data_IF_157801644087
#
_entry.id   IF_157801644087
#
_cell.length_a   1.000
_cell.length_b   1.000
_cell.length_c   1.000
_cell.angle_alpha   90.00
_cell.angle_beta   90.00
_cell.angle_gamma   90.00
#
_symmetry.space_group_name_H-M   'P 1'
#
loop_
_entity.id
_entity.type
_entity.pdbx_description
1 polymer ?
#
# COMPACT_ATOMS: atom_id res chain seq x y z
N UNK A 1 -4.92 10.41 11.52
CA UNK A 1 -3.86 10.55 11.01
C UNK A 1 -4.31 10.86 9.76
N UNK A 2 -4.65 12.18 9.25
CA UNK A 2 -5.11 12.44 7.72
C UNK A 2 -3.59 12.44 6.87
N UNK A 3 -3.90 11.47 5.27
CA UNK A 3 -2.53 11.37 4.46
C UNK A 3 -3.06 12.54 3.67
N UNK A 4 -1.79 12.98 2.98
CA UNK A 4 -2.28 14.15 1.72
C UNK A 4 -0.80 13.95 0.68
N UNK A 5 -0.87 13.55 -0.08
CA UNK A 5 0.19 13.13 -1.62
C UNK A 5 0.16 12.56 -2.17
N UNK A 6 1.22 11.65 -2.46
CA UNK A 6 1.25 10.57 -3.52
C UNK A 6 1.39 9.31 -2.69
N UNK A 7 0.84 8.38 -3.23
CA UNK A 7 0.74 6.77 -2.17
C UNK A 7 0.55 5.94 -3.90
N UNK A 8 1.22 4.90 -3.76
CA UNK A 8 1.30 3.79 -4.61
C UNK A 8 0.41 2.40 -4.51
N UNK A 9 -0.32 2.44 -5.43
CA UNK A 9 -1.44 0.61 -5.05
C UNK A 9 -0.58 -0.66 -5.82
N UNK A 10 -0.33 -1.74 -4.42
CA UNK A 10 0.30 -2.79 -5.16
C UNK A 10 -0.53 -3.90 -4.27
N UNK A 11 -0.75 -5.07 -4.81
CA UNK A 11 -1.12 -6.27 -4.56
C UNK A 11 -0.40 -7.24 -4.48
N UNK A 12 -1.03 -8.55 -4.38
CA UNK A 12 -0.66 -10.00 -4.53
C UNK A 12 0.50 -9.96 -6.05
N UNK A 13 -0.55 -9.37 -6.82
CA UNK A 13 0.89 -9.83 -7.96
C UNK A 13 1.68 -8.57 -8.27
N UNK A 14 1.41 -7.75 -8.17
CA UNK A 14 2.03 -6.43 -8.18
C UNK A 14 3.64 -6.41 -7.17
N UNK A 15 3.64 -7.35 -5.95
CA UNK A 15 4.47 -7.51 -5.01
C UNK A 15 5.33 -8.53 -5.67
N UNK A 16 4.78 -9.35 -6.07
CA UNK A 16 5.49 -10.12 -6.65
C UNK A 16 6.53 -9.92 -7.78
N UNK A 17 5.60 -9.05 -9.03
CA UNK A 17 6.78 -8.41 -10.12
C UNK A 17 7.61 -8.02 -9.44
N UNK A 18 7.30 -6.80 -8.27
CA UNK A 18 8.59 -5.97 -7.69
C UNK A 18 9.87 -6.82 -7.32
N UNK A 19 9.47 -7.78 -6.41
CA UNK A 19 10.42 -8.75 -6.05
C UNK A 19 10.97 -9.74 -7.22
N UNK A 20 10.44 -9.64 -8.56
CA UNK A 20 10.74 -10.25 -9.08
C UNK A 20 12.50 -9.44 -9.97
N UNK A 21 11.53 -8.26 -9.97
CA UNK A 21 13.11 -6.96 -10.36
C UNK A 21 13.81 -7.11 -9.21
N UNK A 22 13.54 -6.99 -8.42
CA UNK A 22 14.74 -6.91 -6.85
C UNK A 22 15.71 -7.99 -6.88
N UNK A 23 15.01 -9.50 -7.30
CA UNK A 23 15.89 -10.38 -7.45
C UNK A 23 17.21 -10.59 -9.15
N UNK A 24 15.85 -10.27 -9.49
CA UNK A 24 16.64 -10.38 -11.28
C UNK A 24 17.61 -8.95 -11.26
N UNK A 25 18.21 -7.88 -10.60
CA UNK A 25 18.60 -6.33 -10.60
C UNK A 25 18.23 -6.01 -11.82
N UNK A 26 16.64 -6.10 -11.76
CA UNK A 26 16.24 -4.71 -12.86
C UNK A 26 15.41 -3.76 -12.26
N UNK A 27 15.52 -2.98 -13.32
CA UNK A 27 14.93 -1.48 -12.77
C UNK A 27 13.53 -2.25 -12.24
N UNK A 28 13.25 -0.98 -11.11
CA UNK A 28 11.70 -1.03 -10.83
C UNK A 28 10.96 -0.04 -11.18
N UNK A 29 9.94 -0.34 -11.21
CA UNK A 29 8.93 1.09 -12.16
C UNK A 29 8.74 2.24 -11.59
N UNK A 30 9.18 2.19 -10.03
CA UNK A 30 9.12 3.47 -9.70
C UNK A 30 10.15 3.64 -8.47
N UNK A 31 10.64 4.63 -8.16
CA UNK A 31 11.67 4.47 -6.34
C UNK A 31 10.99 4.29 -5.31
N UNK A 32 11.09 3.32 -4.58
CA UNK A 32 10.50 2.70 -3.39
C UNK A 32 10.98 3.75 -2.66
N UNK A 33 12.00 4.41 -2.68
CA UNK A 33 12.77 5.36 -0.84
C UNK A 33 11.89 6.29 -0.26
N UNK A 34 11.27 6.55 0.67
CA UNK A 34 10.48 6.99 1.01
C UNK A 34 9.00 7.16 0.86
N UNK A 35 8.65 5.77 0.17
CA UNK A 35 7.19 5.80 -0.45
C UNK A 35 6.78 5.36 0.54
N UNK A 36 4.89 5.05 0.43
CA UNK A 36 4.07 4.70 0.87
C UNK A 36 3.44 3.57 -0.14
N UNK A 37 3.12 2.20 0.11
CA UNK A 37 1.95 1.26 -0.59
C UNK A 37 0.79 1.42 0.42
N UNK A 38 -0.55 1.29 -0.68
CA UNK A 38 -1.84 1.02 -0.63
C UNK A 38 -2.28 -0.26 -1.09
N UNK A 39 -2.30 -1.22 0.00
CA UNK A 39 -3.14 -2.72 -0.44
C UNK A 39 -4.12 -2.05 -0.67
N UNK A 40 -4.60 -2.19 -2.07
CA UNK A 40 -5.95 -2.23 -2.95
C UNK A 40 -5.95 -2.37 -4.68
N UNK A 41 -7.04 -3.09 -4.80
CA UNK A 41 -6.96 -3.42 -6.68
C UNK A 41 -8.56 -2.38 -6.70
N UNK A 42 -8.46 -1.30 -7.07
CA UNK A 42 -9.88 -0.52 -7.29
C UNK A 42 -10.55 -1.13 -8.22
N UNK A 43 -12.03 -1.04 -7.62
CA UNK A 43 -12.76 -1.51 -8.90
C UNK A 43 -12.58 -0.60 -10.20
N UNK A 44 -13.08 -1.23 -11.63
CA UNK A 44 -13.11 0.06 -12.68
C UNK A 44 -13.99 1.10 -12.42
N UNK A 45 -13.41 2.59 -12.65
CA UNK A 45 -14.01 3.37 -12.51
C UNK A 45 -15.26 3.88 -13.59
N UNK A 46 -16.05 4.38 -12.99
CA UNK A 46 -17.29 4.58 -13.52
C UNK A 46 -16.85 6.48 -14.53
N UNK A 47 -17.85 6.48 -15.67
CA UNK A 47 -17.72 7.80 -16.50
C UNK A 47 -17.39 8.59 -15.49
N UNK A 48 -16.57 9.54 -16.00
CA UNK A 48 -16.49 10.71 -14.54
C UNK A 48 -15.95 10.49 -13.21
N UNK A 49 -15.76 9.51 -12.39
CA UNK A 49 -14.78 9.22 -11.57
C UNK A 49 -13.13 9.43 -12.10
N UNK A 50 -12.76 9.33 -10.94
CA UNK A 50 -11.54 9.56 -10.85
C UNK A 50 -10.87 8.20 -10.61
N UNK A 51 -11.63 7.45 -10.09
CA UNK A 51 -11.15 6.03 -9.38
C UNK A 51 -12.56 5.11 -8.68
N UNK A 52 -12.67 3.57 -9.13
CA UNK A 52 -13.62 3.04 -8.31
C UNK A 52 -13.21 2.74 -7.00
N UNK A 53 -14.50 2.15 -6.80
CA UNK A 53 -14.27 1.81 -5.11
C UNK A 53 -12.61 0.99 -4.69
N UNK A 54 -12.00 1.81 -3.62
CA UNK A 54 -10.73 1.72 -3.06
C UNK A 54 -10.21 1.40 -1.71
N UNK A 55 -11.11 0.26 -1.00
CA UNK A 55 -11.48 -0.61 0.08
C UNK A 55 -9.95 -1.05 0.23
N UNK A 56 -9.25 -1.73 1.30
CA UNK A 56 -7.86 -2.00 1.40
C UNK A 56 -8.59 -3.50 1.13
N UNK A 57 -7.37 -4.00 0.64
CA UNK A 57 -6.89 -5.47 0.81
C UNK A 57 -6.52 -6.03 1.83
N UNK A 58 -7.09 -7.45 2.67
CA UNK A 58 -6.21 -7.86 3.17
C UNK A 58 -4.53 -7.85 3.57
N UNK A 59 -3.86 -7.46 4.50
CA UNK A 59 -2.48 -6.94 4.35
C UNK A 59 -2.03 -8.44 4.58
N UNK A 60 -2.19 -9.33 5.53
CA UNK A 60 -1.29 -11.10 6.15
C UNK A 60 -1.13 -11.08 4.33
N UNK A 61 -1.95 -11.22 3.30
CA UNK A 61 -1.35 -11.78 2.11
C UNK A 61 -0.04 -11.17 1.34
N UNK A 62 0.34 -10.43 2.33
CA UNK A 62 1.35 -9.34 1.43
C UNK A 62 2.74 -9.58 2.41
N UNK A 63 2.42 -10.23 3.52
CA UNK A 63 3.66 -10.35 3.98
C UNK A 63 4.82 -11.40 4.28
N UNK A 64 4.73 -12.57 3.31
CA UNK A 64 6.18 -12.76 3.16
C UNK A 64 6.65 -12.44 1.70
N UNK A 65 5.75 -11.22 1.45
CA UNK A 65 6.49 -10.50 -0.05
C UNK A 65 6.98 -8.85 0.27
N UNK A 66 6.88 -8.73 1.58
CA UNK A 66 6.96 -7.63 2.22
C UNK A 66 8.38 -7.02 2.83
N UNK A 67 9.20 -7.91 3.09
CA UNK A 67 10.08 -7.12 3.99
C UNK A 67 11.52 -6.85 2.87
N UNK A 68 11.79 -7.55 1.44
CA UNK A 68 12.55 -7.01 0.54
C UNK A 68 12.31 -5.11 0.14
N UNK A 69 10.59 -4.73 0.19
CA UNK A 69 10.38 -3.66 -0.41
C UNK A 69 10.28 -2.33 0.67
N UNK A 70 10.52 -3.02 1.76
CA UNK A 70 11.04 -2.30 3.24
C UNK A 70 12.42 -1.96 3.17
N UNK A 71 13.17 -3.05 2.83
CA UNK A 71 14.74 -2.88 3.02
C UNK A 71 15.15 -1.97 1.63
N UNK A 72 14.08 -1.84 0.72
CA UNK A 72 14.06 -0.59 0.04
C UNK A 72 13.56 0.32 -0.11
N UNK A 73 12.98 0.72 0.92
CA UNK A 73 13.03 2.44 1.44
C UNK A 73 11.47 2.49 1.54
N UNK A 74 10.55 1.33 1.41
CA UNK A 74 8.89 1.65 1.89
C UNK A 74 9.09 2.00 3.05
N UNK A 75 8.53 3.03 3.35
CA UNK A 75 8.21 3.68 4.89
C UNK A 75 7.02 3.34 5.47
N UNK A 76 5.53 3.49 4.69
CA UNK A 76 4.24 3.45 5.13
C UNK A 76 3.58 2.34 4.54
N UNK A 77 2.88 1.76 4.99
CA UNK A 77 2.00 0.49 4.20
C UNK A 77 0.90 1.20 5.04
N UNK A 78 -0.21 0.82 3.56
CA UNK A 78 -1.45 1.27 3.94
C UNK A 78 -2.59 -0.02 3.72
N UNK A 79 -3.64 -1.02 4.67
CA UNK A 79 -4.04 -1.42 4.40
C UNK A 79 -5.42 -2.51 5.24
N UNK A 80 -5.42 -3.55 5.81
CA UNK A 80 -5.88 -3.97 7.30
C UNK A 80 -5.32 -5.17 7.18
N UNK A 81 -5.93 -5.67 8.90
CA UNK A 81 -5.30 -6.62 9.72
C UNK A 81 -4.05 -6.33 9.71
N UNK A 82 -3.88 -8.00 10.63
CA UNK A 82 -2.51 -8.45 11.41
C UNK A 82 -1.78 -8.72 10.24
N UNK A 83 -0.37 -8.37 11.28
CA UNK A 83 0.63 -9.08 10.49
C UNK A 83 1.68 -9.94 11.26
N UNK A 84 2.49 -10.62 10.76
CA UNK A 84 3.05 -11.38 11.24
C UNK A 84 4.89 -10.70 11.69
N UNK A 85 4.92 -11.48 12.54
CA UNK A 85 6.51 -10.78 13.58
C UNK A 85 7.36 -10.87 12.43
N UNK A 86 7.68 -11.09 11.40
CA UNK A 86 8.69 -11.33 10.31
C UNK A 86 8.55 -9.99 9.98
N UNK A 87 7.29 -9.14 9.54
CA UNK A 87 6.85 -8.03 8.57
C UNK A 87 7.39 -6.67 9.79
N UNK A 88 6.96 -7.19 11.41
CA UNK A 88 7.02 -6.21 12.46
C UNK A 88 8.39 -6.01 13.02
N UNK A 89 9.25 -7.12 12.27
CA UNK A 89 11.02 -6.97 12.99
C UNK A 89 11.45 -6.28 11.64
N UNK A 90 11.19 -5.98 10.60
CA UNK A 90 11.50 -5.58 9.44
C UNK A 90 11.37 -4.05 9.41
N UNK A 91 9.64 -3.65 9.84
CA UNK A 91 9.53 -2.55 10.14
C UNK A 91 10.48 -1.73 11.17
N UNK A 92 10.69 -2.05 12.15
CA UNK A 92 11.75 -2.03 13.51
C UNK A 92 12.92 -1.69 12.68
N UNK A 93 13.62 -2.69 12.03
CA UNK A 93 14.93 -2.65 11.31
C UNK A 93 14.79 -1.65 10.49
N UNK A 94 13.84 -0.66 9.61
CA UNK A 94 13.63 0.48 8.89
C UNK A 94 12.80 1.11 8.94
N UNK A 95 12.58 1.22 9.72
CA UNK A 95 11.66 2.62 10.59
C UNK A 95 10.44 2.84 9.70
N UNK A 96 9.38 1.50 9.49
CA UNK A 96 8.30 1.85 8.92
C UNK A 96 7.29 2.07 9.74
N UNK A 97 5.90 2.53 9.25
CA UNK A 97 4.61 2.76 9.92
C UNK A 97 3.36 1.11 9.03
N UNK A 98 2.76 1.06 9.91
CA UNK A 98 1.52 -0.06 9.17
C UNK A 98 0.06 1.18 9.47
N UNK A 99 -0.52 1.24 8.58
CA UNK A 99 -1.53 1.81 8.90
C UNK A 99 -2.74 1.24 8.45
N UNK A 100 -4.40 1.20 9.24
CA UNK A 100 -5.43 1.02 8.33
C UNK A 100 -5.93 1.90 7.95
N UNK A 101 -6.69 1.76 6.87
CA UNK A 101 -7.54 3.12 6.59
C UNK A 101 -8.95 2.74 7.24
N UNK A 102 -9.42 4.20 7.58
CA UNK A 102 -10.90 4.44 8.12
C UNK A 102 -12.19 4.34 7.28
N UNK A 103 -13.19 3.56 7.56
CA UNK A 103 -14.58 3.89 7.05
C UNK A 103 -14.39 3.06 6.54
N UNK A 104 -14.42 1.34 6.38
CA UNK A 104 -14.33 0.34 5.80
C UNK A 104 -15.28 0.49 4.24
N UNK A 105 -15.56 1.15 3.50
CA UNK A 105 -16.29 1.48 2.42
C UNK A 105 -15.69 1.95 1.35
N UNK A 106 -15.22 1.27 0.42
CA UNK A 106 -14.22 1.62 -0.27
C UNK A 106 -14.79 2.88 -1.27
N UNK A 107 -15.84 3.34 -1.58
CA UNK A 107 -16.60 4.57 -2.05
C UNK A 107 -16.31 5.60 -0.78
N UNK A 108 -16.27 5.70 0.23
CA UNK A 108 -15.91 6.66 0.93
C UNK A 108 -14.25 6.84 0.64
N UNK A 109 -13.31 5.94 1.03
CA UNK A 109 -12.08 5.89 0.57
C UNK A 109 -11.90 6.60 -0.85
N UNK A 110 -12.39 6.22 -1.59
CA UNK A 110 -12.42 6.91 -3.39
C UNK A 110 -12.40 8.20 -3.18
N UNK A 111 -13.03 8.88 -2.11
CA UNK A 111 -13.62 10.16 -2.40
C UNK A 111 -11.83 11.55 -2.03
N UNK A 112 -11.09 10.60 -1.44
CA UNK A 112 -10.09 11.12 -0.35
C UNK A 112 -9.04 11.00 -1.81
N UNK A 113 -9.22 10.19 -3.11
CA UNK A 113 -8.27 10.43 -4.16
C UNK A 113 -8.40 11.28 -5.12
N UNK A 114 -7.93 11.97 -5.53
CA UNK A 114 -7.77 13.35 -5.90
C UNK A 114 -7.36 12.74 -7.29
N UNK A 115 -6.12 12.56 -7.78
CA UNK A 115 -5.84 11.71 -9.04
C UNK A 115 -5.40 10.05 -8.94
N UNK A 116 -5.37 9.46 -10.22
CA UNK A 116 -5.21 8.50 -10.26
C UNK A 116 -4.56 7.79 -11.35
N UNK A 117 -3.29 7.70 -11.84
CA UNK A 117 -2.50 6.88 -12.97
C UNK A 117 -1.93 6.07 -12.64
N UNK A 118 -2.37 4.89 -13.41
CA UNK A 118 -1.43 3.45 -14.07
C UNK A 118 0.09 4.42 -13.92
N UNK A 119 0.83 3.46 -13.61
CA UNK A 119 2.54 3.78 -13.87
C UNK A 119 3.07 2.46 -13.86
N UNK A 120 2.47 1.09 -13.80
CA UNK A 120 2.81 0.21 -14.10
C UNK A 120 2.40 -1.02 -14.18
N UNK A 121 2.56 -2.08 -14.78
CA UNK A 121 2.01 -3.20 -14.87
C UNK A 121 0.17 -3.26 -15.27
N UNK A 122 0.18 -2.62 -16.62
CA UNK A 122 -1.58 -2.54 -16.98
C UNK A 122 -2.38 -4.11 -17.42
N UNK A 123 -1.54 -4.62 -17.89
CA UNK A 123 -1.88 -5.82 -17.89
C UNK A 123 -2.73 -6.32 -16.80
N UNK A 124 -2.34 -5.93 -15.61
CA UNK A 124 -3.03 -6.70 -14.49
C UNK A 124 -4.25 -6.47 -13.75
N UNK A 125 -4.86 -5.33 -14.63
CA UNK A 125 -5.91 -4.70 -14.48
C UNK A 125 -6.17 -4.08 -12.89
N UNK A 126 -7.42 -4.55 -12.11
CA UNK A 126 -7.28 -4.15 -10.65
C UNK A 126 -6.04 -4.09 -10.04
N UNK A 127 -4.85 -5.18 -10.45
CA UNK A 127 -3.67 -5.19 -9.60
C UNK A 127 -3.12 -4.58 -10.01
N UNK A 128 -2.91 -3.43 -11.06
CA UNK A 128 -1.90 -2.80 -11.80
C UNK A 128 -1.03 -1.79 -10.76
N UNK A 129 -0.14 -1.21 -10.53
CA UNK A 129 0.15 -0.58 -9.48
C UNK A 129 0.08 0.90 -10.35
N UNK A 130 -0.54 2.04 -9.63
CA UNK A 130 -1.76 3.19 -9.57
C UNK A 130 -0.82 4.27 -8.57
N UNK A 131 -0.15 5.06 -9.19
CA UNK A 131 -0.04 6.40 -8.50
C UNK A 131 -1.13 7.11 -8.32
N UNK A 132 -1.73 7.37 -6.66
CA UNK A 132 -2.82 7.83 -6.40
C UNK A 132 -2.45 9.31 -5.86
N UNK A 133 -2.84 10.47 -5.84
CA UNK A 133 -2.77 11.64 -5.37
C UNK A 133 -3.91 11.94 -4.42
N UNK A 134 -3.35 11.69 -2.98
CA UNK A 134 -4.81 11.49 -2.13
C UNK A 134 -5.01 12.60 -1.03
N UNK A 135 -5.55 13.32 -0.26
CA UNK A 135 -6.08 14.19 0.38
C UNK A 135 -7.15 14.22 1.79
N UNK A 136 -6.74 14.89 2.16
CA UNK A 136 -7.39 13.85 3.84
C UNK A 136 -8.21 12.44 3.62
N UNK A 137 -6.94 11.73 2.99
CA UNK A 137 -7.20 10.12 3.04
C UNK A 137 -7.02 9.66 5.25
N UNK A 138 -8.16 9.12 5.79
CA UNK A 138 -8.08 9.10 7.52
C UNK A 138 -7.32 7.74 6.90
N UNK A 139 -6.61 7.84 8.16
CA UNK A 139 -6.08 6.10 8.42
C UNK A 139 -5.53 6.39 9.86
N UNK A 140 -5.34 5.31 10.55
CA UNK A 140 -5.45 4.95 11.99
C UNK A 140 -3.81 3.99 12.07
N UNK A 141 -3.10 4.72 13.02
CA UNK A 141 -1.18 3.79 12.94
C UNK A 141 -1.91 2.26 13.92
N UNK A 142 -1.65 1.42 13.30
CA UNK A 142 -2.61 -0.03 13.24
C UNK A 142 -0.81 -0.69 14.56
N UNK A 143 0.64 -0.17 13.75
CA UNK A 143 1.84 -0.86 14.62
C UNK A 143 2.71 0.29 13.83
N UNK A 144 3.68 1.07 14.88
CA UNK A 144 4.55 1.72 15.11
C UNK A 144 5.49 1.33 14.62
N UNK A 145 6.97 2.38 14.34
CA UNK A 145 8.43 1.96 14.22
C UNK A 145 9.02 1.29 15.17
N UNK A 146 8.46 1.15 16.27
CA UNK A 146 8.66 0.38 17.65
C UNK A 146 8.20 -0.62 17.75
N UNK A 147 7.21 -1.07 17.04
CA UNK A 147 6.67 -2.43 16.95
C UNK A 147 5.45 -2.57 17.87
N UNK A 148 4.87 -1.57 18.38
CA UNK A 148 3.78 -1.44 19.20
C UNK A 148 2.34 -1.78 18.41
N UNK A 149 1.84 -2.53 18.66
CA UNK A 149 0.79 -3.07 17.80
C UNK A 149 -0.65 -3.37 18.47
N UNK A 150 -1.43 -2.47 17.90
CA UNK A 150 -2.54 -2.16 18.29
C UNK A 150 -3.59 -3.55 18.63
N UNK A 151 -3.17 -4.85 18.02
CA UNK A 151 -3.89 -5.91 18.01
C UNK A 151 -3.19 -6.66 19.15
N UNK A 152 -2.12 -5.98 19.81
CA UNK A 152 -1.50 -7.12 21.26
C UNK A 152 -1.40 -6.20 22.47
N UNK A 153 -2.78 -5.67 22.52
CA UNK A 153 -2.99 -4.42 24.08
C UNK A 153 -3.47 -5.80 24.57
#
# INVERSE_FOLDING_TARGET
ISLRGFIYTARDAAHQRLINCINNNEELPFDLQGQAIYYVGPTPNKEGEVIGSAGPTTSYRMDDLTEPLLDRGIKLMIGKGKRNQVVIDSMKKNTCAYLAAIGGAGAYISNSIKKSEVIAYNELGAEAIRRLEVEDLQVIVVIDCRGNNIYEI
#
